data_IF_055452779534
#
_entry.id   IF_055452779534
#
_cell.length_a   1.000
_cell.length_b   1.000
_cell.length_c   1.000
_cell.angle_alpha   90.00
_cell.angle_beta   90.00
_cell.angle_gamma   90.00
#
_symmetry.space_group_name_H-M   'P 1'
#
loop_
_entity.id
_entity.type
_entity.pdbx_description
1 polymer ?
#
# COMPACT_ATOMS: atom_id res chain seq x y z
N UNK A 1 29.79 -7.04 -21.56
CA UNK A 1 30.15 -6.52 -20.27
C UNK A 1 28.69 -6.75 -19.81
N UNK A 2 28.79 -6.86 -18.42
CA UNK A 2 27.02 -7.17 -18.30
C UNK A 2 27.22 -5.81 -17.11
N UNK A 3 26.43 -5.37 -17.80
CA UNK A 3 25.78 -3.83 -16.95
C UNK A 3 25.30 -4.07 -15.51
N UNK A 4 25.88 -3.87 -14.36
CA UNK A 4 25.92 -3.99 -12.84
C UNK A 4 24.01 -3.56 -12.88
N UNK A 5 22.83 -4.23 -12.34
CA UNK A 5 22.09 -3.46 -11.91
C UNK A 5 21.49 -2.13 -11.36
N UNK A 6 23.00 -2.21 -10.40
CA UNK A 6 22.58 -0.95 -9.73
C UNK A 6 22.56 0.42 -10.01
N UNK A 7 23.34 0.22 -11.15
CA UNK A 7 23.07 1.82 -11.97
C UNK A 7 22.25 2.26 -12.54
N UNK A 8 21.05 2.01 -12.33
CA UNK A 8 19.75 2.42 -13.44
C UNK A 8 18.87 2.60 -12.15
N UNK A 9 19.07 3.23 -10.78
CA UNK A 9 18.08 3.59 -10.09
C UNK A 9 18.79 4.70 -8.87
N UNK A 10 20.34 5.15 -9.03
CA UNK A 10 20.43 5.89 -8.33
C UNK A 10 20.72 7.34 -9.27
N UNK A 11 20.42 8.24 -8.24
CA UNK A 11 20.28 9.70 -8.54
C UNK A 11 21.56 10.41 -8.79
N UNK A 12 21.79 11.22 -9.67
CA UNK A 12 22.77 11.45 -11.15
C UNK A 12 23.29 11.88 -10.23
N UNK A 13 24.60 11.53 -9.64
CA UNK A 13 25.92 11.65 -9.13
C UNK A 13 26.77 10.81 -8.51
N UNK A 14 26.65 9.34 -8.37
CA UNK A 14 27.52 8.51 -7.49
C UNK A 14 28.39 7.77 -7.99
N UNK A 15 28.90 8.44 -9.65
CA UNK A 15 29.84 7.55 -10.13
C UNK A 15 31.38 7.96 -9.79
N UNK A 16 31.72 8.42 -8.57
CA UNK A 16 32.40 8.98 -8.20
C UNK A 16 32.73 8.40 -6.83
N UNK A 17 32.11 7.57 -6.29
CA UNK A 17 32.00 6.41 -5.26
C UNK A 17 32.85 5.25 -5.67
N UNK A 18 33.78 4.24 -4.70
CA UNK A 18 33.87 3.16 -5.41
C UNK A 18 32.35 2.13 -4.68
N UNK A 19 32.53 0.89 -5.72
CA UNK A 19 31.35 0.04 -5.57
C UNK A 19 30.65 -0.86 -4.33
N UNK A 20 31.96 -0.49 -3.21
CA UNK A 20 32.23 -0.81 -1.56
C UNK A 20 31.06 0.41 -0.74
N UNK A 21 31.12 1.52 -1.17
CA UNK A 21 30.69 2.57 -0.61
C UNK A 21 29.25 2.82 -0.83
N UNK A 22 29.57 2.57 -2.51
CA UNK A 22 27.61 2.64 -2.82
C UNK A 22 27.13 1.50 -2.14
N UNK A 23 27.44 0.01 -2.27
CA UNK A 23 26.58 -1.17 -1.43
C UNK A 23 26.07 -0.64 -0.14
N UNK A 24 26.82 0.36 0.36
CA UNK A 24 26.83 0.41 2.12
C UNK A 24 25.91 1.46 2.46
N UNK A 25 25.81 2.55 1.54
CA UNK A 25 24.80 3.84 1.50
C UNK A 25 24.07 3.15 0.89
N UNK A 26 23.44 2.43 -0.06
CA UNK A 26 22.27 1.68 -0.41
C UNK A 26 21.74 0.52 0.71
N UNK A 27 22.42 0.23 1.40
CA UNK A 27 22.45 -0.67 2.65
C UNK A 27 21.71 -0.01 3.60
N UNK A 28 22.06 1.19 4.00
CA UNK A 28 21.93 2.45 4.77
C UNK A 28 20.35 3.06 4.69
N UNK A 29 20.45 3.21 3.36
CA UNK A 29 18.56 3.46 2.70
C UNK A 29 17.85 2.71 3.05
N UNK A 30 18.07 1.06 2.35
CA UNK A 30 17.11 0.30 2.85
C UNK A 30 16.77 -0.04 4.61
N UNK A 31 17.80 0.17 5.15
CA UNK A 31 18.11 -0.08 6.68
C UNK A 31 16.90 1.10 6.68
N UNK A 32 16.67 2.64 6.54
CA UNK A 32 16.33 3.84 7.11
C UNK A 32 15.00 3.74 6.48
N UNK A 33 14.56 3.18 5.03
CA UNK A 33 13.30 2.65 4.39
C UNK A 33 12.24 1.44 5.27
N UNK A 34 13.11 0.90 5.64
CA UNK A 34 12.83 -0.53 6.71
C UNK A 34 12.66 0.43 8.06
N UNK A 35 13.29 0.81 8.66
CA UNK A 35 12.92 1.55 10.01
C UNK A 35 11.65 2.93 10.04
N UNK A 36 11.74 2.83 8.46
CA UNK A 36 10.44 4.21 8.43
C UNK A 36 8.89 3.58 8.19
N UNK A 37 9.50 2.74 7.75
CA UNK A 37 8.42 1.53 7.23
C UNK A 37 8.27 0.52 8.57
N UNK A 38 8.72 1.25 9.82
CA UNK A 38 8.27 0.59 11.31
C UNK A 38 6.98 0.62 11.69
N UNK A 39 6.28 -0.43 11.40
CA UNK A 39 4.53 -0.62 11.26
C UNK A 39 4.26 0.28 12.38
N UNK A 40 3.02 1.05 11.94
CA UNK A 40 1.79 1.62 13.20
C UNK A 40 1.80 0.24 13.62
N UNK A 41 1.66 -0.20 15.15
CA UNK A 41 1.24 -1.52 15.13
C UNK A 41 -0.42 -1.44 15.53
N UNK A 42 -0.67 0.01 15.14
CA UNK A 42 -1.87 -0.04 15.49
C UNK A 42 -3.06 -0.57 14.32
N UNK A 43 -4.40 -1.39 14.76
CA UNK A 43 -5.14 -2.51 14.22
C UNK A 43 -5.91 -0.78 13.17
N UNK A 44 -6.04 -1.24 12.55
CA UNK A 44 -6.86 0.04 11.46
C UNK A 44 -8.08 0.26 12.09
N UNK A 45 -9.26 1.31 12.45
CA UNK A 45 -10.30 1.35 12.91
C UNK A 45 -11.11 1.33 11.58
N UNK A 46 -12.43 1.59 12.00
CA UNK A 46 -13.24 1.65 10.63
C UNK A 46 -13.27 3.16 10.05
N UNK A 47 -12.80 3.90 10.31
CA UNK A 47 -12.50 5.33 9.40
C UNK A 47 -11.53 5.28 8.94
N UNK A 48 -10.07 4.43 8.80
CA UNK A 48 -8.98 3.75 8.70
C UNK A 48 -9.10 3.35 7.44
N UNK A 49 -10.38 2.11 7.68
CA UNK A 49 -10.69 1.30 6.54
C UNK A 49 -11.56 2.33 5.32
N UNK A 50 -12.66 2.96 5.71
CA UNK A 50 -13.33 3.76 4.37
C UNK A 50 -12.29 4.57 4.22
N UNK A 51 -11.11 5.56 4.85
CA UNK A 51 -10.41 6.68 3.66
C UNK A 51 -9.75 5.19 3.18
N UNK A 52 -9.32 3.86 3.33
CA UNK A 52 -8.15 3.22 2.10
C UNK A 52 -9.05 2.92 1.30
N UNK A 53 -10.49 2.45 1.46
CA UNK A 53 -11.47 2.30 0.23
C UNK A 53 -11.43 3.38 -0.54
N UNK A 54 -11.65 4.38 -0.49
CA UNK A 54 -11.80 5.92 -0.55
C UNK A 54 -10.75 5.86 -1.69
N UNK A 55 -9.43 5.75 -1.44
CA UNK A 55 -8.04 5.47 -2.08
C UNK A 55 -7.87 4.65 -3.41
N UNK A 56 -8.88 3.57 -2.85
CA UNK A 56 -8.38 2.40 -3.81
C UNK A 56 -9.51 2.40 -4.89
N UNK A 57 -10.44 2.92 -4.77
CA UNK A 57 -11.82 3.17 -5.81
C UNK A 57 -11.66 4.51 -6.43
N UNK A 58 -10.20 5.43 -6.29
CA UNK A 58 -9.33 6.08 -7.17
C UNK A 58 -9.04 5.57 -8.15
N UNK A 59 -8.44 4.50 -7.92
CA UNK A 59 -7.69 3.49 -9.07
C UNK A 59 -8.76 2.50 -9.48
N UNK A 60 -8.29 2.01 -11.54
CA UNK A 60 -9.01 1.51 -11.77
C UNK A 60 -8.87 0.38 -11.64
N UNK A 61 -9.95 -0.45 -10.33
CA UNK A 61 -9.52 -1.68 -9.86
C UNK A 61 -11.02 -2.56 -10.11
N UNK A 62 -10.64 -3.89 -10.49
CA UNK A 62 -11.71 -4.19 -10.73
C UNK A 62 -12.30 -5.14 -9.20
N UNK A 63 -13.37 -6.14 -8.81
CA UNK A 63 -13.73 -6.35 -7.26
C UNK A 63 -12.67 -7.57 -7.04
N UNK A 64 -12.15 -8.34 -8.07
CA UNK A 64 -11.07 -9.15 -7.73
C UNK A 64 -9.50 -8.33 -6.66
N UNK A 65 -9.54 -7.65 -7.53
CA UNK A 65 -7.84 -7.23 -6.76
C UNK A 65 -8.28 -6.15 -6.05
N UNK A 66 -9.27 -5.39 -5.88
CA UNK A 66 -9.86 -4.08 -4.71
C UNK A 66 -9.40 -4.58 -3.06
N UNK A 67 -9.93 -6.06 -3.05
CA UNK A 67 -9.16 -6.77 -1.54
C UNK A 67 -7.42 -5.79 -0.85
N UNK A 68 -6.99 -6.14 -2.57
CA UNK A 68 -5.40 -6.71 -2.27
C UNK A 68 -5.00 -5.23 -2.30
N UNK A 69 -5.59 -4.17 -3.24
CA UNK A 69 -5.19 -2.58 -2.91
C UNK A 69 -4.96 -2.27 -1.77
N UNK A 70 -6.32 -2.37 -1.00
CA UNK A 70 -6.81 -1.86 0.38
C UNK A 70 -6.01 -2.24 1.19
N UNK A 71 -5.24 -3.24 0.99
CA UNK A 71 -4.58 -4.12 1.97
C UNK A 71 -2.80 -2.82 1.88
N UNK A 72 -2.79 -2.84 0.06
CA UNK A 72 -1.25 -2.20 0.02
C UNK A 72 -1.42 -1.05 0.69
N UNK A 73 -2.43 -0.10 0.33
CA UNK A 73 -2.81 0.96 1.19
C UNK A 73 -2.67 1.11 2.45
N UNK A 74 -3.18 0.39 3.10
CA UNK A 74 -3.26 0.11 4.73
C UNK A 74 -1.85 -0.27 4.81
N UNK A 75 -0.81 -0.96 4.52
CA UNK A 75 0.48 -1.12 4.77
C UNK A 75 1.34 0.04 4.69
N UNK A 76 1.54 0.76 3.30
CA UNK A 76 1.87 1.71 3.03
C UNK A 76 1.38 2.92 4.04
N UNK A 77 -0.02 3.05 4.70
CA UNK A 77 0.11 3.98 5.91
C UNK A 77 0.27 3.51 7.14
N UNK A 78 1.06 2.57 6.96
CA UNK A 78 2.25 1.69 8.35
C UNK A 78 0.97 0.56 9.21
N UNK A 79 -0.47 0.35 8.78
CA UNK A 79 -1.24 0.24 9.45
C UNK A 79 -0.67 -1.60 9.68
N UNK A 80 -1.18 -2.15 11.23
CA UNK A 80 -1.16 -3.57 10.68
C UNK A 80 -2.25 -4.14 10.51
N UNK A 81 -2.32 -5.07 9.15
CA UNK A 81 -3.56 -5.34 8.44
C UNK A 81 -3.43 -6.92 8.62
N UNK A 82 -2.90 -7.67 9.65
CA UNK A 82 -2.67 -9.13 10.01
C UNK A 82 -3.60 -10.02 10.19
N UNK A 83 -4.64 -8.73 10.97
CA UNK A 83 -6.05 -9.12 11.93
C UNK A 83 -7.32 -8.60 11.23
N UNK A 84 -6.90 -7.80 10.00
CA UNK A 84 -8.20 -6.93 8.96
C UNK A 84 -8.80 -8.18 7.89
N UNK A 85 -9.64 -8.99 8.51
CA UNK A 85 -10.36 -10.10 7.23
C UNK A 85 -11.17 -9.30 5.96
N UNK A 86 -10.98 -9.91 5.06
CA UNK A 86 -11.49 -9.87 3.88
C UNK A 86 -12.85 -9.43 4.20
N UNK A 87 -13.81 -10.25 4.77
CA UNK A 87 -15.39 -9.78 4.87
C UNK A 87 -15.19 -8.30 5.45
N UNK A 88 -14.46 -7.50 6.76
CA UNK A 88 -14.60 -6.41 7.57
C UNK A 88 -14.45 -5.54 6.30
N UNK A 89 -13.71 -6.09 4.92
CA UNK A 89 -13.28 -4.98 4.12
C UNK A 89 -14.89 -4.62 3.03
N UNK A 90 -15.14 -5.78 2.98
CA UNK A 90 -16.12 -5.86 2.43
C UNK A 90 -17.61 -5.34 3.07
N UNK A 91 -17.82 -5.87 4.01
CA UNK A 91 -18.79 -5.08 5.15
C UNK A 91 -18.55 -3.99 5.61
N UNK A 92 -17.81 -3.11 5.04
CA UNK A 92 -17.50 -1.45 5.39
C UNK A 92 -17.50 -0.82 3.91
N UNK A 93 -17.25 -1.56 2.99
CA UNK A 93 -17.56 -0.74 1.27
C UNK A 93 -19.27 -0.72 1.44
N UNK A 94 -19.82 -2.02 1.74
CA UNK A 94 -20.90 -2.26 1.56
C UNK A 94 -22.03 -1.26 2.40
N UNK A 95 -21.48 -1.25 3.81
CA UNK A 95 -21.80 -0.18 4.74
C UNK A 95 -21.56 1.68 3.90
N UNK A 96 -20.98 1.93 3.32
CA UNK A 96 -20.96 2.94 2.56
C UNK A 96 -21.55 2.76 1.67
N UNK A 97 -21.62 1.95 0.62
CA UNK A 97 -22.98 2.12 -0.82
C UNK A 97 -24.31 1.96 -0.21
N UNK A 98 -24.33 1.00 1.27
CA UNK A 98 -25.90 1.31 1.73
C UNK A 98 -26.44 2.74 2.28
N UNK A 99 -25.53 3.44 2.84
CA UNK A 99 -25.32 4.54 3.68
C UNK A 99 -25.41 5.99 2.79
N UNK A 100 -25.07 5.68 1.12
CA UNK A 100 -25.18 6.68 0.50
C UNK A 100 -23.90 7.49 0.23
N UNK A 101 -22.65 6.62 0.79
CA UNK A 101 -21.55 7.37 1.11
C UNK A 101 -20.25 7.49 -0.41
N UNK A 102 -20.40 6.17 -0.69
CA UNK A 102 -20.33 5.92 -2.06
C UNK A 102 -21.11 5.28 -3.06
N UNK A 103 -21.41 5.12 -4.56
CA UNK A 103 -21.98 4.57 -5.51
C UNK A 103 -21.79 2.92 -5.73
N UNK A 104 -22.24 2.53 -5.32
CA UNK A 104 -21.88 0.92 -5.90
C UNK A 104 -20.79 0.90 -7.38
N UNK A 105 -19.55 1.30 -7.27
CA UNK A 105 -18.78 1.02 -8.49
C UNK A 105 -18.25 0.00 -8.54
N UNK A 106 -18.09 -1.23 -7.87
CA UNK A 106 -18.02 -2.43 -7.94
C UNK A 106 -18.89 -3.00 -8.54
N UNK A 107 -19.87 -2.80 -8.42
CA UNK A 107 -21.19 -3.83 -8.64
C UNK A 107 -21.54 -4.96 -8.12
N UNK A 108 -21.25 -4.97 -6.57
CA UNK A 108 -21.39 -6.00 -5.81
C UNK A 108 -22.20 -5.70 -4.76
N UNK A 109 -22.79 -4.81 -4.38
CA UNK A 109 -23.99 -4.70 -3.80
C UNK A 109 -25.66 -4.76 -4.35
N UNK A 110 -25.62 -5.40 -5.58
CA UNK A 110 -27.24 -5.50 -6.01
C UNK A 110 -28.19 -6.04 -5.80
N UNK A 111 -27.59 -6.60 -4.23
CA UNK A 111 -28.63 -7.48 -3.73
C UNK A 111 -28.86 -6.69 -2.16
N UNK A 112 -29.09 -5.36 -1.88
CA UNK A 112 -28.54 -5.57 -0.41
C UNK A 112 -29.85 -4.41 0.04
#
# INVERSE_FOLDING_TARGET
>A
MLLNPYYRVLPLDLTWAPDDVIKEVLEEIEKEEKKRKKVNRRRPTRKDLMRAILEALKEEVGPQDFVDLVYDILEERGFNVKFTNVKRIWGTYEMMVKKGFIEDVLGVCERC
#
